data_IF_777286824865
#
_entry.id   IF_777286824865
#
_cell.length_a   1.000
_cell.length_b   1.000
_cell.length_c   1.000
_cell.angle_alpha   90.00
_cell.angle_beta   90.00
_cell.angle_gamma   90.00
#
_symmetry.space_group_name_H-M   'P 1'
#
loop_
_entity.id
_entity.type
_entity.pdbx_description
1 polymer ?
#
# COMPACT_ATOMS: atom_id res chain seq x y z
N UNK A 1 -30.23 -48.08 1.55
CA UNK A 1 -30.72 -47.17 0.31
C UNK A 1 -30.05 -45.80 1.08
N UNK A 2 -29.00 -45.21 2.05
CA UNK A 2 -28.46 -43.91 2.23
C UNK A 2 -26.98 -44.13 2.17
N UNK A 3 -26.25 -44.69 1.49
CA UNK A 3 -25.14 -44.86 -0.07
C UNK A 3 -25.38 -44.05 -1.49
N UNK A 4 -25.96 -44.54 -1.64
CA UNK A 4 -26.48 -44.07 -3.05
C UNK A 4 -26.58 -43.09 -3.39
N UNK A 5 -27.46 -42.01 -2.14
CA UNK A 5 -27.36 -40.78 -2.16
C UNK A 5 -26.45 -39.73 -2.60
N UNK A 6 -25.23 -40.07 -2.21
CA UNK A 6 -23.94 -39.47 -2.35
C UNK A 6 -23.02 -39.18 -2.96
N UNK A 7 -23.30 -40.40 -4.46
CA UNK A 7 -22.78 -40.70 -5.34
C UNK A 7 -23.28 -39.45 -6.64
N UNK A 8 -24.18 -39.11 -6.51
CA UNK A 8 -24.99 -38.04 -7.20
C UNK A 8 -24.83 -36.43 -6.98
N UNK A 9 -24.18 -36.25 -5.95
CA UNK A 9 -23.97 -34.69 -5.30
C UNK A 9 -22.03 -34.34 -5.88
N UNK A 10 -21.49 -35.06 -5.93
CA UNK A 10 -20.06 -34.90 -6.23
C UNK A 10 -19.56 -34.08 -7.59
N UNK A 11 -20.16 -34.31 -8.60
CA UNK A 11 -20.11 -33.38 -9.95
C UNK A 11 -20.03 -31.56 -9.97
N UNK A 12 -21.10 -31.52 -9.02
CA UNK A 12 -21.21 -29.75 -8.79
C UNK A 12 -20.25 -28.94 -8.08
N UNK A 13 -18.90 -29.77 -8.00
CA UNK A 13 -18.24 -28.43 -7.00
C UNK A 13 -17.02 -28.16 -7.85
N UNK A 14 -16.78 -28.24 -9.27
CA UNK A 14 -15.86 -27.87 -10.21
C UNK A 14 -16.52 -27.47 -11.66
N UNK A 15 -16.86 -25.95 -10.71
CA UNK A 15 -17.85 -25.52 -12.37
C UNK A 15 -16.91 -24.30 -11.92
N UNK A 16 -14.95 -24.71 -11.97
CA UNK A 16 -14.27 -23.49 -11.45
C UNK A 16 -14.71 -22.79 -12.90
N UNK A 17 -15.23 -21.38 -12.46
CA UNK A 17 -15.15 -20.14 -13.16
C UNK A 17 -13.63 -20.02 -13.55
N UNK A 18 -12.81 -19.85 -14.82
CA UNK A 18 -12.02 -19.59 -15.22
C UNK A 18 -11.96 -18.37 -15.60
N UNK A 19 -11.67 -17.15 -14.60
CA UNK A 19 -11.80 -15.73 -14.83
C UNK A 19 -10.32 -15.46 -15.58
N UNK A 20 -10.77 -15.53 -17.25
CA UNK A 20 -9.98 -15.33 -17.93
C UNK A 20 -9.32 -14.12 -17.94
N UNK A 21 -7.93 -14.47 -17.16
CA UNK A 21 -7.19 -13.46 -17.14
C UNK A 21 -7.04 -12.42 -18.18
N UNK A 22 -7.57 -11.56 -18.58
CA UNK A 22 -7.42 -10.50 -19.90
C UNK A 22 -6.15 -9.84 -18.82
N UNK A 23 -5.10 -9.84 -20.23
CA UNK A 23 -3.74 -9.24 -19.92
C UNK A 23 -3.92 -7.76 -19.81
N UNK A 24 -3.93 -7.15 -18.52
CA UNK A 24 -3.96 -5.34 -18.50
C UNK A 24 -2.77 -4.92 -19.08
N UNK A 25 -3.00 -4.50 -20.53
CA UNK A 25 -2.01 -3.69 -21.17
C UNK A 25 -1.81 -2.55 -20.18
N UNK A 26 -0.98 -2.63 -19.63
CA UNK A 26 -0.26 -1.41 -18.30
C UNK A 26 0.55 -0.19 -19.60
N UNK A 27 -0.60 0.80 -19.57
CA UNK A 27 0.83 1.98 -20.18
C UNK A 27 1.76 2.39 -19.54
N UNK A 28 3.00 2.21 -19.25
CA UNK A 28 4.11 2.50 -18.56
C UNK A 28 4.18 4.03 -18.61
N UNK A 29 4.24 4.65 -19.84
CA UNK A 29 4.38 6.27 -19.30
C UNK A 29 3.15 6.58 -18.47
N UNK A 30 2.20 6.61 -18.51
CA UNK A 30 0.76 7.16 -17.79
C UNK A 30 1.17 6.62 -15.78
N UNK A 31 1.34 4.80 -16.27
CA UNK A 31 1.71 4.29 -15.03
C UNK A 31 2.64 5.10 -14.07
N UNK A 32 3.69 5.39 -14.83
CA UNK A 32 5.08 6.14 -14.24
C UNK A 32 4.57 7.66 -13.42
N UNK A 33 3.56 8.50 -14.61
CA UNK A 33 3.74 9.83 -14.49
C UNK A 33 2.53 9.41 -13.09
N UNK A 34 1.72 8.60 -13.02
CA UNK A 34 0.62 8.61 -11.72
C UNK A 34 1.38 7.96 -10.44
N UNK A 35 2.39 7.09 -10.71
CA UNK A 35 3.20 6.71 -9.66
C UNK A 35 3.69 8.16 -9.56
N UNK A 36 5.06 8.67 -10.15
CA UNK A 36 5.78 9.82 -9.14
C UNK A 36 4.54 10.82 -9.11
N UNK A 37 3.47 11.50 -9.64
CA UNK A 37 2.41 12.49 -8.94
C UNK A 37 1.91 12.19 -7.18
N UNK A 38 1.85 10.70 -7.11
CA UNK A 38 2.07 10.22 -5.44
C UNK A 38 2.95 10.43 -4.94
N UNK A 39 4.83 9.93 -5.22
CA UNK A 39 5.30 9.86 -4.35
C UNK A 39 6.22 11.52 -4.34
N UNK A 40 5.58 12.64 -5.39
CA UNK A 40 5.87 14.34 -5.21
C UNK A 40 5.37 14.45 -3.86
N UNK A 41 3.60 14.15 -3.95
CA UNK A 41 2.63 15.00 -3.20
C UNK A 41 3.25 14.39 -1.85
N UNK A 42 3.66 13.03 -1.66
CA UNK A 42 4.11 12.53 -0.45
C UNK A 42 5.23 12.92 0.41
N UNK A 43 6.70 13.18 -0.39
CA UNK A 43 7.65 14.30 -0.57
C UNK A 43 7.51 15.78 0.18
N UNK A 44 6.65 16.31 -1.01
CA UNK A 44 6.21 17.66 -0.17
C UNK A 44 5.72 17.89 1.23
N UNK A 45 4.05 16.93 1.50
CA UNK A 45 4.08 16.41 2.50
C UNK A 45 5.01 16.93 3.94
N UNK A 46 5.86 15.41 3.75
CA UNK A 46 6.83 16.14 4.78
C UNK A 46 7.98 17.31 4.78
N UNK A 47 8.28 17.91 3.61
CA UNK A 47 9.21 18.95 3.72
C UNK A 47 8.25 19.84 3.99
N UNK A 48 6.72 20.19 3.70
CA UNK A 48 6.28 21.29 4.64
C UNK A 48 5.51 21.05 6.07
N UNK A 49 5.89 19.79 6.60
CA UNK A 49 5.69 19.13 7.57
C UNK A 49 4.19 18.99 8.36
N UNK A 50 3.66 18.40 7.02
CA UNK A 50 2.29 18.34 7.24
C UNK A 50 2.13 16.85 7.65
N UNK A 51 1.29 16.88 8.91
CA UNK A 51 1.47 15.43 9.06
C UNK A 51 0.63 13.82 8.54
N UNK A 52 -0.99 15.23 8.94
CA UNK A 52 -2.22 14.36 8.57
C UNK A 52 -1.82 14.07 6.93
N UNK A 53 -1.55 14.75 5.60
CA UNK A 53 -1.30 14.32 4.54
C UNK A 53 -0.40 13.62 4.14
N UNK A 54 0.56 13.58 4.84
CA UNK A 54 2.07 12.77 5.13
C UNK A 54 1.66 11.04 5.08
N UNK A 55 0.83 10.95 6.44
CA UNK A 55 0.65 9.56 6.39
C UNK A 55 -0.95 8.88 6.28
N UNK A 56 -1.57 9.83 5.35
CA UNK A 56 -3.28 9.67 4.89
C UNK A 56 -2.60 9.22 3.56
N UNK A 57 -1.38 9.31 2.96
CA UNK A 57 -1.02 9.03 1.39
C UNK A 57 -0.66 7.75 1.63
N UNK A 58 -0.37 6.81 2.77
CA UNK A 58 0.18 5.61 3.07
C UNK A 58 -0.61 4.37 3.40
N UNK A 59 -0.72 3.14 3.02
CA UNK A 59 -1.33 2.17 3.55
C UNK A 59 -1.97 2.19 5.00
N UNK A 60 -2.78 1.26 5.26
CA UNK A 60 -3.49 0.98 6.81
C UNK A 60 -2.40 -0.03 7.26
N UNK A 61 -1.62 -0.80 7.12
CA UNK A 61 -0.54 -1.64 6.89
C UNK A 61 0.36 -1.74 6.64
N UNK A 62 0.65 -0.28 6.17
CA UNK A 62 2.44 0.13 5.76
C UNK A 62 3.12 -0.08 6.80
N UNK A 63 4.58 -0.60 6.62
CA UNK A 63 5.90 -0.32 7.40
C UNK A 63 6.89 0.70 6.62
N UNK A 64 7.26 1.22 7.50
CA UNK A 64 8.17 2.63 7.31
C UNK A 64 9.62 1.67 7.61
N UNK A 65 10.57 1.44 6.74
CA UNK A 65 11.74 1.18 6.97
C UNK A 65 13.00 2.31 6.95
N UNK A 66 13.62 2.50 8.11
CA UNK A 66 14.84 3.80 8.31
C UNK A 66 16.15 3.03 7.34
N UNK A 67 16.97 3.87 7.79
CA UNK A 67 18.81 3.66 7.43
C UNK A 67 18.92 2.51 8.45
N UNK A 68 18.73 2.65 9.65
CA UNK A 68 19.03 1.85 10.82
C UNK A 68 18.30 0.91 10.90
N UNK A 69 19.03 -0.56 11.22
CA UNK A 69 18.44 -1.88 11.06
C UNK A 69 17.30 -1.92 12.26
N UNK A 70 17.36 -1.39 13.20
CA UNK A 70 16.17 -0.95 14.33
C UNK A 70 14.92 -0.52 14.12
N UNK A 71 15.58 0.95 12.82
CA UNK A 71 14.31 1.60 12.55
C UNK A 71 13.32 0.48 11.58
N UNK A 72 13.02 0.15 11.77
CA UNK A 72 11.18 -1.00 11.56
C UNK A 72 9.89 -0.62 11.86
N UNK A 73 8.80 -0.13 11.65
CA UNK A 73 7.96 0.45 12.52
C UNK A 73 6.56 0.37 11.56
N UNK A 74 5.69 0.04 12.55
CA UNK A 74 4.27 -0.18 11.53
C UNK A 74 4.06 1.61 12.05
N UNK A 75 2.62 2.09 11.07
CA UNK A 75 2.27 3.03 11.00
C UNK A 75 2.04 3.88 12.56
N UNK A 76 1.54 3.23 13.67
CA UNK A 76 1.37 4.09 14.61
C UNK A 76 2.53 4.33 15.35
N UNK A 77 3.19 3.26 15.25
CA UNK A 77 5.15 4.03 16.17
C UNK A 77 5.59 4.70 15.50
N UNK A 78 5.69 4.68 13.84
CA UNK A 78 6.23 6.07 13.18
C UNK A 78 5.50 7.25 13.67
N UNK A 79 4.59 7.23 13.32
CA UNK A 79 3.61 8.67 13.56
C UNK A 79 4.18 9.16 15.07
N UNK A 80 4.16 8.45 16.21
CA UNK A 80 4.87 8.87 17.41
C UNK A 80 6.32 9.01 17.50
N UNK A 81 6.91 8.22 17.08
CA UNK A 81 8.45 8.98 17.08
C UNK A 81 8.39 10.11 16.32
N UNK A 82 7.73 10.15 15.23
CA UNK A 82 8.00 11.18 14.30
C UNK A 82 7.72 12.54 14.28
N UNK A 83 6.58 12.64 15.01
CA UNK A 83 5.16 13.67 15.61
C UNK A 83 6.29 14.59 15.91
N UNK A 84 7.12 14.72 16.95
CA UNK A 84 7.75 15.81 17.29
C UNK A 84 8.73 16.89 16.45
N UNK A 85 8.46 16.27 14.77
CA UNK A 85 10.15 16.84 14.18
C UNK A 85 8.79 17.31 13.34
N UNK A 86 7.53 16.74 13.10
CA UNK A 86 6.62 17.48 12.41
C UNK A 86 6.21 18.48 12.92
N UNK A 87 6.12 18.80 14.05
CA UNK A 87 5.53 19.62 15.31
C UNK A 87 6.66 20.87 15.59
N UNK A 88 7.77 20.63 15.13
CA UNK A 88 9.20 21.38 14.84
C UNK A 88 8.68 22.23 13.33
N UNK A 89 8.00 21.69 12.52
CA UNK A 89 8.06 22.59 10.94
C UNK A 89 9.20 21.79 9.95
N UNK A 90 10.00 20.79 11.04
CA UNK A 90 10.96 20.45 10.23
C UNK A 90 11.11 18.82 10.44
N UNK A 91 10.14 18.31 9.35
CA UNK A 91 10.98 16.95 9.18
C UNK A 91 11.77 16.74 7.60
N UNK A 92 11.43 15.88 6.86
CA UNK A 92 12.20 14.97 5.83
C UNK A 92 12.44 16.27 4.45
N UNK A 93 13.58 16.67 3.91
CA UNK A 93 13.54 17.14 2.47
C UNK A 93 13.77 15.72 1.72
N UNK A 94 12.93 15.54 0.97
CA UNK A 94 13.36 14.93 -0.65
C UNK A 94 13.71 15.46 -1.72
N UNK A 95 13.97 15.21 -2.52
CA UNK A 95 13.94 15.43 -4.02
C UNK A 95 12.96 14.91 -4.86
N UNK A 96 12.13 15.69 -5.23
CA UNK A 96 10.94 14.81 -6.28
C UNK A 96 11.68 14.39 -7.19
N UNK A 97 10.57 14.16 -7.90
CA UNK A 97 11.32 12.48 -8.90
C UNK A 97 10.52 13.07 -10.43
#
# INVERSE_FOLDING_TARGET
>A
MKKIIYLLIIPFLFANCEKKQIPVKVNIPVEKEKINNVIDKWHKSAAEANFDLYFNAMATDAIFIGTDASENWIIPEFKNFSKPYFDKGKAWNFKPV
#
